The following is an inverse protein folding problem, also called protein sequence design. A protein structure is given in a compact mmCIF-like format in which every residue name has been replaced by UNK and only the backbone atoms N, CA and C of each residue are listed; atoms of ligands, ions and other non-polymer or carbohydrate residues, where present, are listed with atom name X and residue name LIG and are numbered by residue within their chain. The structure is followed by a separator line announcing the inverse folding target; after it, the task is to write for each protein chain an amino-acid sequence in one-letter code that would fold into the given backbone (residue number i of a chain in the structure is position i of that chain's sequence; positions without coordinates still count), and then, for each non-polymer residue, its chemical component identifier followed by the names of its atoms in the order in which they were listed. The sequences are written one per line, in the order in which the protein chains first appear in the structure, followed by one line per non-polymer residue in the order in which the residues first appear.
data_IF_216060121069
#
_entry.id   IF_216060121069
#
_cell.length_a   1.000
_cell.length_b   1.000
_cell.length_c   1.000
_cell.angle_alpha   90.00
_cell.angle_beta   90.00
_cell.angle_gamma   90.00
#
_symmetry.space_group_name_H-M   'P 1'
#
loop_
_entity.id
_entity.type
_entity.pdbx_description
1 polymer ?
#
# COMPACT_ATOMS: atom_id res chain seq x y z
N UNK A 1 -4.44 -16.70 -3.52
CA UNK A 1 -3.81 -15.51 -4.23
C UNK A 1 -2.75 -16.29 -2.74
N UNK A 2 -1.49 -16.99 -2.86
CA UNK A 2 -0.71 -16.64 -1.49
C UNK A 2 -0.75 -16.07 0.03
N UNK A 3 -0.78 -16.42 1.21
CA UNK A 3 -0.78 -15.79 1.79
C UNK A 3 0.40 -15.40 2.23
N UNK A 4 0.99 -14.07 2.60
CA UNK A 4 2.07 -13.00 2.91
C UNK A 4 2.45 -13.62 3.99
N UNK A 5 3.54 -13.98 4.25
CA UNK A 5 4.07 -14.38 5.68
C UNK A 5 5.02 -12.86 6.44
N UNK A 6 4.68 -12.18 7.17
CA UNK A 6 4.72 -10.99 7.46
C UNK A 6 6.55 -10.68 8.03
N UNK A 7 6.71 -12.22 8.15
CA UNK A 7 8.58 -12.67 8.82
C UNK A 7 9.66 -12.57 7.66
N UNK A 8 8.90 -12.94 6.63
CA UNK A 8 9.84 -13.54 5.67
C UNK A 8 9.50 -12.69 4.11
N UNK A 9 10.43 -12.13 3.76
CA UNK A 9 10.38 -11.28 2.41
C UNK A 9 9.99 -12.30 1.04
N UNK A 10 8.76 -11.91 0.27
CA UNK A 10 8.78 -13.16 -0.73
C UNK A 10 9.76 -12.91 -2.14
N UNK A 11 9.85 -14.10 -2.12
CA UNK A 11 11.14 -14.48 -3.11
C UNK A 11 10.82 -13.66 -4.74
N UNK A 12 9.84 -13.72 -4.75
CA UNK A 12 9.48 -12.72 -6.34
C UNK A 12 8.38 -11.71 -6.02
N UNK A 13 8.72 -10.50 -6.14
CA UNK A 13 8.07 -8.89 -6.15
C UNK A 13 6.65 -9.34 -7.30
N UNK A 14 5.56 -9.40 -6.11
CA UNK A 14 4.34 -8.79 -7.32
C UNK A 14 4.23 -7.97 -8.74
N UNK A 15 3.78 -8.35 -9.70
CA UNK A 15 3.94 -7.84 -11.00
C UNK A 15 3.38 -6.47 -11.06
N UNK A 16 2.56 -6.11 -10.24
CA UNK A 16 2.11 -4.29 -10.17
C UNK A 16 3.53 -3.56 -9.53
N UNK A 17 4.36 -4.16 -8.58
CA UNK A 17 4.82 -3.62 -7.97
C UNK A 17 6.51 -3.64 -8.47
N UNK A 18 6.35 -4.60 -9.68
CA UNK A 18 7.73 -4.96 -10.46
C UNK A 18 7.97 -3.68 -11.78
N UNK A 19 6.55 -3.64 -12.25
CA UNK A 19 5.93 -2.37 -13.09
C UNK A 19 6.30 -0.93 -12.36
N UNK A 20 5.68 -0.86 -11.61
CA UNK A 20 6.00 0.40 -10.63
C UNK A 20 7.33 0.33 -10.48
N UNK A 21 8.31 -0.27 -10.15
CA UNK A 21 9.65 0.04 -9.86
C UNK A 21 10.37 0.74 -11.33
N UNK A 22 10.02 -0.38 -12.51
CA UNK A 22 10.42 -0.11 -14.12
C UNK A 22 10.10 1.35 -14.18
N UNK A 23 8.93 1.48 -13.75
CA UNK A 23 8.24 3.43 -14.45
C UNK A 23 8.73 4.29 -13.34
N UNK A 24 8.90 4.09 -12.03
CA UNK A 24 10.09 5.39 -11.40
C UNK A 24 11.84 5.03 -11.36
N UNK A 25 12.17 3.85 -11.90
CA UNK A 25 13.57 4.54 -11.86
C UNK A 25 14.26 4.36 -13.40
N UNK A 26 13.18 4.08 -14.21
CA UNK A 26 13.31 3.56 -16.03
C UNK A 26 13.89 2.34 -16.18
N UNK A 27 14.26 1.37 -14.90
CA UNK A 27 15.22 0.61 -15.43
C UNK A 27 14.38 -0.41 -16.10
N UNK A 28 15.22 -1.47 -16.86
CA UNK A 28 14.85 -2.54 -17.41
C UNK A 28 13.79 -3.54 -16.13
N UNK A 29 12.96 -4.41 -16.62
CA UNK A 29 12.52 -5.82 -15.48
C UNK A 29 13.52 -6.60 -15.16
N UNK A 30 14.19 -7.21 -16.20
CA UNK A 30 15.80 -7.77 -15.40
C UNK A 30 16.24 -6.99 -14.28
N UNK A 31 16.79 -5.62 -14.29
CA UNK A 31 17.55 -5.11 -13.30
C UNK A 31 16.48 -4.74 -12.17
N UNK A 32 14.93 -4.44 -12.32
CA UNK A 32 14.10 -4.97 -10.99
C UNK A 32 14.39 -5.63 -10.55
N UNK A 33 14.39 -7.29 -11.10
CA UNK A 33 14.20 -8.56 -10.66
C UNK A 33 15.81 -8.56 -10.23
N UNK A 34 16.22 -8.62 -10.06
CA UNK A 34 18.32 -8.56 -9.64
C UNK A 34 18.24 -7.29 -8.33
N UNK A 35 17.64 -6.74 -8.53
CA UNK A 35 17.58 -5.32 -7.22
C UNK A 35 16.69 -5.79 -6.12
N UNK A 36 15.46 -6.43 -6.29
CA UNK A 36 14.89 -7.01 -5.53
C UNK A 36 15.52 -8.21 -4.71
N UNK A 37 16.04 -9.27 -5.68
CA UNK A 37 16.71 -10.21 -5.33
C UNK A 37 17.88 -9.78 -3.94
N UNK A 38 19.08 -9.08 -4.30
CA UNK A 38 20.00 -8.41 -3.54
C UNK A 38 19.49 -8.01 -2.29
N UNK A 39 18.57 -6.77 -2.45
CA UNK A 39 18.16 -6.25 -1.47
C UNK A 39 16.71 -6.68 -0.86
N UNK A 40 15.99 -7.69 -0.80
CA UNK A 40 14.69 -7.89 -0.30
C UNK A 40 15.64 -8.24 1.06
N UNK A 41 16.17 -8.91 1.83
CA UNK A 41 16.29 -8.87 2.97
C UNK A 41 16.50 -8.00 3.88
N UNK A 42 17.57 -7.00 3.40
CA UNK A 42 17.70 -5.87 4.08
C UNK A 42 16.47 -4.70 3.62
N UNK A 43 15.69 -4.97 2.76
CA UNK A 43 14.59 -4.14 2.69
C UNK A 43 13.63 -4.20 3.76
N UNK A 44 13.29 -5.47 3.42
CA UNK A 44 12.28 -6.23 4.79
C UNK A 44 12.69 -6.22 6.56
N UNK A 45 14.05 -6.44 6.54
CA UNK A 45 14.49 -6.15 7.81
C UNK A 45 14.63 -4.58 8.14
N UNK A 46 14.52 -3.95 7.38
CA UNK A 46 14.24 -2.47 7.81
C UNK A 46 13.27 -1.83 8.63
N UNK A 47 13.21 -1.26 9.88
CA UNK A 47 12.23 -0.44 10.39
C UNK A 47 12.11 0.68 10.91
N UNK A 48 11.76 1.32 9.32
CA UNK A 48 11.58 2.81 9.74
C UNK A 48 11.10 3.71 10.67
N UNK A 49 11.93 4.62 11.19
CA UNK A 49 10.97 5.42 12.56
C UNK A 49 9.84 6.15 11.94
N UNK A 50 8.76 6.39 12.78
CA UNK A 50 8.11 7.44 12.10
C UNK A 50 8.52 8.51 11.15
N UNK A 51 9.56 9.44 11.49
CA UNK A 51 10.26 10.67 11.05
C UNK A 51 10.55 9.91 9.61
N UNK A 52 11.06 9.40 9.57
CA UNK A 52 11.61 8.77 8.33
C UNK A 52 10.74 8.50 7.39
N UNK A 53 9.15 7.75 8.04
CA UNK A 53 7.96 7.07 7.22
C UNK A 53 7.21 8.76 6.89
N UNK A 54 7.08 9.85 7.64
CA UNK A 54 7.27 11.02 7.35
C UNK A 54 7.75 11.61 6.20
N UNK A 55 8.77 11.56 6.64
CA UNK A 55 9.92 12.23 5.23
C UNK A 55 10.27 11.81 4.19
N UNK A 56 9.95 10.40 3.93
CA UNK A 56 10.08 9.42 2.91
C UNK A 56 8.59 9.25 2.30
N UNK A 57 7.52 9.85 2.44
CA UNK A 57 6.58 10.11 1.97
C UNK A 57 5.91 11.33 1.50
N UNK A 58 6.89 12.49 1.93
CA UNK A 58 6.65 13.73 1.16
C UNK A 58 7.68 13.53 0.01
N UNK A 59 9.03 12.67 0.01
CA UNK A 59 10.16 12.75 -0.69
C UNK A 59 9.40 11.95 -2.16
N UNK A 60 8.87 10.90 -1.60
CA UNK A 60 8.73 10.02 -2.74
C UNK A 60 6.96 10.53 -3.81
N UNK A 61 6.17 11.21 -2.96
CA UNK A 61 4.71 11.32 -2.94
C UNK A 61 4.85 10.99 -4.93
N UNK A 62 5.48 12.34 -5.02
CA UNK A 62 5.22 12.30 -6.86
C UNK A 62 5.28 11.07 -7.31
N UNK A 63 6.47 10.39 -7.07
CA UNK A 63 6.66 9.09 -8.27
C UNK A 63 5.30 8.28 -7.94
N UNK A 64 4.52 8.08 -6.34
CA UNK A 64 3.30 7.14 -6.54
C UNK A 64 2.39 8.01 -7.18
N UNK A 65 2.02 9.05 -7.19
CA UNK A 65 1.14 9.72 -8.02
C UNK A 65 1.39 9.39 -9.23
N UNK A 66 2.70 9.83 -10.11
CA UNK A 66 2.93 9.74 -11.58
C UNK A 66 2.45 8.15 -12.11
N UNK A 67 3.50 7.06 -11.17
CA UNK A 67 3.40 5.89 -11.45
C UNK A 67 2.45 4.76 -10.65
N UNK A 68 2.33 4.94 -9.60
CA UNK A 68 1.78 4.05 -9.02
C UNK A 68 0.13 3.66 -8.82
N UNK A 69 -0.50 4.84 -9.35
CA UNK A 69 -2.11 4.78 -9.97
C UNK A 69 -2.13 3.94 -10.78
N UNK A 70 -1.46 3.82 -12.02
CA UNK A 70 -1.71 2.59 -13.15
C UNK A 70 -1.48 1.64 -12.60
N UNK A 71 -0.79 1.08 -11.63
CA UNK A 71 -0.27 -0.14 -11.44
C UNK A 71 -1.30 -0.43 -9.67
N UNK A 72 -2.13 0.63 -9.01
CA UNK A 72 -2.60 0.02 -7.62
C UNK A 72 -1.97 0.33 -6.73
N UNK A 73 -1.22 0.85 -6.60
CA UNK A 73 -0.29 1.26 -5.82
C UNK A 73 0.08 2.69 -4.71
N UNK A 74 -0.84 2.65 -3.88
CA UNK A 74 -0.95 3.89 -2.85
C UNK A 74 0.27 3.80 -2.09
N UNK A 75 0.48 5.51 -1.42
CA UNK A 75 1.78 5.42 -0.87
C UNK A 75 1.89 4.70 0.17
N UNK A 76 0.56 3.80 0.71
CA UNK A 76 0.64 2.90 1.77
C UNK A 76 0.20 1.42 1.51
N UNK A 77 0.15 1.12 0.10
CA UNK A 77 0.01 -0.38 0.01
C UNK A 77 1.24 -1.14 -0.70
N UNK A 78 2.37 -0.81 -0.61
CA UNK A 78 3.52 -1.23 -0.77
C UNK A 78 3.88 -2.67 0.00
N UNK A 79 3.34 -2.83 1.30
CA UNK A 79 3.17 -4.33 2.01
C UNK A 79 1.52 -4.35 1.90
N UNK A 80 1.42 -5.93 1.22
CA UNK A 80 0.14 -6.61 1.04
C UNK A 80 -0.60 -6.02 2.65
N UNK A 81 -1.98 -5.88 2.33
CA UNK A 81 -2.96 -5.17 3.18
C UNK A 81 -2.61 -6.45 4.54
N UNK A 82 -2.72 -5.63 5.30
CA UNK A 82 -2.75 -6.85 6.60
C UNK A 82 -4.04 -7.46 6.56
N UNK A 83 -4.08 -9.12 6.48
CA UNK A 83 -5.45 -10.03 5.89
C UNK A 83 -5.72 -9.96 7.39
N UNK A 84 -5.07 -9.55 8.83
CA UNK A 84 -5.93 -9.68 10.23
C UNK A 84 -6.42 -8.78 10.14
N UNK A 85 -7.66 -8.33 11.05
CA UNK A 85 -7.80 -6.95 11.55
C UNK A 85 -7.44 -7.11 12.91
N UNK A 86 -7.14 -5.90 13.19
CA UNK A 86 -6.28 -5.21 14.08
C UNK A 86 -6.97 -4.67 15.23
N UNK A 87 -8.20 -4.51 15.19
CA UNK A 87 -9.23 -4.72 15.95
C UNK A 87 -9.67 -5.50 17.32
N UNK A 88 -9.07 -4.95 18.94
CA UNK A 88 -8.86 -6.18 19.85
C UNK A 88 -10.43 -7.40 19.35
N UNK A 89 -11.44 -6.59 19.25
CA UNK A 89 -12.96 -7.01 19.27
C UNK A 89 -13.16 -8.13 18.09
N UNK A 90 -12.00 -7.93 17.10
CA UNK A 90 -12.61 -8.79 16.38
C UNK A 90 -11.83 -10.17 16.40
N UNK A 91 -11.00 -10.69 17.44
CA UNK A 91 -10.74 -11.81 18.02
C UNK A 91 -11.81 -12.90 18.13
N UNK A 92 -11.83 -13.48 17.56
CA UNK A 92 -12.85 -14.50 17.56
C UNK A 92 -11.96 -15.72 18.41
N UNK A 93 -12.85 -17.04 19.55
CA UNK A 93 -12.60 -17.83 19.80
C UNK A 93 -12.49 -19.36 19.14
N UNK A 94 -11.63 -20.00 19.45
CA UNK A 94 -11.26 -21.20 18.75
C UNK A 94 -12.76 -22.49 18.46
N UNK A 95 -13.25 -22.96 17.88
CA UNK A 95 -14.08 -24.06 18.16
C UNK A 95 -13.51 -25.33 18.38
N UNK A 96 -12.19 -25.68 18.22
CA UNK A 96 -11.45 -26.20 19.33
C UNK A 96 -11.26 -26.16 20.79
N UNK A 97 -10.63 -24.80 20.94
CA UNK A 97 -10.11 -23.90 22.32
C UNK A 97 -11.05 -22.98 22.30
N UNK A 98 -12.16 -22.71 23.23
CA UNK A 98 -12.62 -21.09 24.15
C UNK A 98 -11.72 -20.65 24.01
N UNK A 99 -10.59 -21.24 25.06
CA UNK A 99 -9.45 -20.36 25.83
C UNK A 99 -8.64 -19.83 24.79
N UNK A 100 -8.40 -20.09 23.89
CA UNK A 100 -7.53 -19.65 22.65
C UNK A 100 -8.51 -18.73 21.72
N UNK A 101 -7.77 -17.35 21.57
CA UNK A 101 -8.51 -16.38 20.68
C UNK A 101 -7.26 -16.34 19.59
N UNK A 102 -8.47 -16.21 18.15
CA UNK A 102 -7.90 -16.15 16.95
C UNK A 102 -7.65 -14.79 16.34
N UNK A 103 -6.96 -14.35 16.29
CA UNK A 103 -7.27 -12.76 14.93
C UNK A 103 -7.97 -13.35 13.74
N UNK A 104 -8.98 -12.75 13.59
CA UNK A 104 -9.98 -13.27 12.16
C UNK A 104 -9.47 -12.29 11.00
N UNK A 105 -9.23 -13.32 9.71
CA UNK A 105 -9.15 -12.45 8.95
C UNK A 105 -10.10 -12.41 8.34
N UNK A 106 -9.79 -10.70 7.73
CA UNK A 106 -10.40 -9.47 6.44
C UNK A 106 -10.51 -10.86 5.29
N UNK A 107 -12.44 -10.78 5.50
CA UNK A 107 -12.68 -11.24 4.74
C UNK A 107 -12.27 -11.03 2.97
N UNK A 108 -13.69 -10.99 1.99
CA UNK A 108 -13.49 -10.42 0.87
C UNK A 108 -13.25 -8.69 0.58
N UNK A 109 -12.34 -8.84 -0.18
CA UNK A 109 -12.39 -7.32 -0.19
C UNK A 109 -13.42 -6.19 -0.21
N UNK A 110 -13.85 -5.10 0.20
CA UNK A 110 -15.03 -4.27 -0.02
C UNK A 110 -14.20 -2.89 -0.82
N UNK A 111 -15.23 -2.74 -1.70
CA UNK A 111 -14.80 -1.48 -2.92
C UNK A 111 -15.88 -0.42 -2.42
N UNK A 112 -14.74 0.71 -1.59
CA UNK A 112 -15.47 2.13 -1.16
C UNK A 112 -15.44 2.78 -2.45
N UNK A 113 -16.19 3.91 -2.78
CA UNK A 113 -16.46 5.08 -3.54
C UNK A 113 -15.39 6.41 -2.76
N UNK A 114 -13.74 6.76 -3.01
CA UNK A 114 -13.18 7.25 -2.29
C UNK A 114 -13.22 8.71 -3.32
N UNK A 115 -13.37 9.83 -2.37
CA UNK A 115 -13.07 10.98 -3.24
C UNK A 115 -11.87 11.33 -3.18
N UNK A 116 -10.96 11.43 -4.08
CA UNK A 116 -9.58 12.19 -4.08
C UNK A 116 -9.65 13.55 -4.07
N UNK A 117 -9.02 14.49 -3.09
CA UNK A 117 -9.39 15.96 -2.86
C UNK A 117 -7.91 16.38 -3.42
N UNK A 118 -7.40 16.01 -4.77
CA UNK A 118 -6.11 16.66 -4.94
C UNK A 118 -6.05 18.60 -4.88
N UNK A 119 -4.93 19.12 -3.94
CA UNK A 119 -4.83 19.95 -3.46
C UNK A 119 -4.23 20.09 -5.05
N UNK A 120 -4.50 21.22 -5.73
CA UNK A 120 -4.23 21.82 -6.62
C UNK A 120 -2.93 22.59 -5.69
N UNK A 121 -2.02 22.43 -5.69
CA UNK A 121 -0.26 23.26 -5.02
C UNK A 121 -0.34 23.96 -6.35
N UNK A 122 -1.34 25.06 -6.69
CA UNK A 122 -1.27 25.90 -7.11
C UNK A 122 -0.24 26.89 -6.52
N UNK A 123 0.61 27.41 -7.60
CA UNK A 123 1.86 28.57 -7.00
C UNK A 123 0.73 29.61 -6.97
N UNK A 124 -0.18 30.63 -5.80
CA UNK A 124 -0.86 31.68 -5.55
C UNK A 124 -1.12 32.86 -6.65
N UNK A 125 -1.86 32.56 -7.47
CA UNK A 125 -3.11 33.52 -7.92
C UNK A 125 -4.27 33.26 -7.32
N UNK A 126 -4.24 34.74 -6.56
CA UNK A 126 -5.39 34.82 -5.99
C UNK A 126 -6.96 35.05 -6.91
N UNK A 127 -7.80 33.94 -6.68
CA UNK A 127 -9.14 33.47 -7.81
C UNK A 127 -8.61 32.70 -8.73
N UNK A 128 -9.28 31.96 -8.14
CA UNK A 128 -10.21 30.81 -9.19
C UNK A 128 -10.81 29.85 -8.78
N UNK A 129 -12.07 30.08 -9.34
CA UNK A 129 -12.97 28.66 -8.58
C UNK A 129 -12.43 27.24 -8.45
N UNK A 130 -12.52 26.79 -7.99
CA UNK A 130 -12.53 25.15 -7.82
C UNK A 130 -13.20 24.64 -8.59
N UNK A 131 -13.33 23.68 -9.58
CA UNK A 131 -14.04 22.73 -10.96
C UNK A 131 -13.70 21.77 -10.51
N UNK A 132 -14.90 20.64 -10.00
CA UNK A 132 -14.97 19.63 -9.46
C UNK A 132 -14.39 18.84 -10.87
N UNK A 133 -13.57 18.28 -11.68
CA UNK A 133 -13.12 17.65 -12.43
C UNK A 133 -13.46 16.13 -11.64
N UNK A 134 -14.17 15.25 -12.24
CA UNK A 134 -14.69 14.25 -11.22
C UNK A 134 -13.56 12.85 -12.06
N UNK A 135 -12.84 12.75 -11.53
CA UNK A 135 -11.56 11.26 -12.08
C UNK A 135 -12.02 10.37 -10.51
N UNK A 136 -12.72 9.70 -10.64
CA UNK A 136 -13.19 7.81 -10.06
C UNK A 136 -11.73 7.14 -10.59
N UNK A 137 -11.22 6.61 -9.49
CA UNK A 137 -10.02 5.95 -9.54
C UNK A 137 -10.17 4.62 -8.69
N UNK A 138 -9.68 3.53 -8.59
CA UNK A 138 -9.73 2.33 -7.77
C UNK A 138 -9.32 2.26 -6.74
N UNK A 139 -10.00 1.86 -5.24
CA UNK A 139 -10.02 1.73 -4.40
C UNK A 139 -8.64 0.60 -3.85
N UNK A 140 -8.13 0.85 -2.62
CA UNK A 140 -7.57 0.07 -1.57
C UNK A 140 -7.69 0.52 -0.19
N UNK A 141 -8.71 0.66 0.20
CA UNK A 141 -8.74 1.02 2.12
C UNK A 141 -9.28 -0.49 2.61
N UNK A 142 -8.63 -1.38 3.39
CA UNK A 142 -9.06 -2.37 4.18
C UNK A 142 -10.70 -1.59 5.37
N UNK A 143 -11.54 -1.82 4.84
CA UNK A 143 -12.28 -1.03 6.42
C UNK A 143 -12.20 -1.99 7.60
N UNK A 144 -12.47 -1.10 8.68
CA UNK A 144 -11.74 -1.33 10.11
C UNK A 144 -14.06 -1.66 10.40
N UNK A 145 -14.41 -2.53 9.41
CA UNK A 145 -15.51 -2.85 10.33
C UNK A 145 -15.73 -4.48 10.33
N UNK A 146 -15.68 -4.84 11.65
CA UNK A 146 -16.24 -6.23 11.98
C UNK A 146 -16.81 -6.98 12.07
#
# INVERSE_FOLDING_TARGET
QPSYQLSVPPLTLPANVREFLKGCFEVPDETAKLAWEQFREIAWAFEPTADDQKANRVKHVKLFLIHGLEHRIGVHSLLPPTRICLDPGCRKPLLSDPATLRDRELGEPKDYPVRVFTLKIGNRTPHRRIDPDEVAFPTVELSHQC
#
